data_IF_516186659755
#
_entry.id   IF_516186659755
#
_cell.length_a   1.000
_cell.length_b   1.000
_cell.length_c   1.000
_cell.angle_alpha   90.00
_cell.angle_beta   90.00
_cell.angle_gamma   90.00
#
_symmetry.space_group_name_H-M   'P 1'
#
loop_
_entity.id
_entity.type
_entity.pdbx_description
1 polymer ?
#
# COMPACT_ATOMS: atom_id res chain seq x y z
N UNK A 1 -5.28 -8.26 -9.05
CA UNK A 1 -4.58 -7.17 -8.54
C UNK A 1 -3.14 -6.31 -9.09
N UNK A 2 -2.83 -5.18 -9.44
CA UNK A 2 -1.01 -5.26 -9.78
C UNK A 2 -0.89 -3.90 -8.64
N UNK A 3 0.73 -3.53 -8.36
CA UNK A 3 0.71 -2.53 -7.80
C UNK A 3 0.58 -1.06 -8.65
N UNK A 4 0.91 -1.46 -10.03
CA UNK A 4 0.69 0.18 -10.76
C UNK A 4 -0.51 0.65 -10.35
N UNK A 5 -2.17 -0.36 -10.49
CA UNK A 5 -2.75 -0.16 -9.87
C UNK A 5 -3.71 0.27 -8.70
N UNK A 6 -2.84 -0.23 -7.64
CA UNK A 6 -3.04 0.47 -6.19
C UNK A 6 -2.20 2.01 -6.16
N UNK A 7 -1.10 2.07 -6.91
CA UNK A 7 -0.35 3.75 -6.70
C UNK A 7 -1.37 4.46 -7.43
N UNK A 8 -1.74 3.67 -8.69
CA UNK A 8 -2.88 4.83 -9.43
C UNK A 8 -4.06 5.01 -8.26
N UNK A 9 -4.74 4.36 -7.84
CA UNK A 9 -5.90 4.70 -7.18
C UNK A 9 -5.96 5.47 -5.94
N UNK A 10 -4.64 5.17 -5.29
CA UNK A 10 -3.57 5.89 -4.25
C UNK A 10 -3.70 7.50 -4.49
N UNK A 11 -3.33 7.84 -5.65
CA UNK A 11 -3.00 8.99 -6.05
C UNK A 11 -4.09 9.38 -6.44
N UNK A 12 -5.31 8.94 -6.75
CA UNK A 12 -6.84 9.68 -6.87
C UNK A 12 -7.44 10.39 -5.54
N UNK A 13 -6.89 9.53 -4.97
CA UNK A 13 -7.75 9.90 -3.23
C UNK A 13 -6.52 11.13 -2.65
N UNK A 14 -5.23 10.87 -2.81
CA UNK A 14 -4.50 12.28 -2.77
C UNK A 14 -5.05 13.61 -3.56
N UNK A 15 -4.93 13.53 -4.76
CA UNK A 15 -5.40 14.60 -5.62
C UNK A 15 -6.73 14.70 -5.10
N UNK A 16 -7.86 14.65 -4.82
CA UNK A 16 -9.00 14.51 -4.23
C UNK A 16 -8.98 15.22 -3.35
N UNK A 17 -7.89 15.42 -2.59
CA UNK A 17 -7.50 16.07 -1.34
C UNK A 17 -6.35 17.16 -1.53
N UNK A 18 -6.62 17.69 -2.77
CA UNK A 18 -5.28 18.48 -3.61
C UNK A 18 -3.85 18.63 -3.06
N UNK A 19 -3.59 17.37 -2.91
CA UNK A 19 -2.28 16.83 -2.70
C UNK A 19 -1.78 16.38 -4.16
N UNK A 20 -0.06 16.68 -4.04
CA UNK A 20 0.62 16.03 -5.20
C UNK A 20 0.65 14.85 -5.59
N UNK A 21 0.37 13.97 -6.42
CA UNK A 21 0.53 12.46 -6.45
C UNK A 21 2.09 11.98 -6.31
N UNK A 22 2.61 10.61 -5.76
CA UNK A 22 3.28 10.69 -5.15
C UNK A 22 4.03 9.56 -6.38
N UNK A 23 5.17 9.95 -6.55
CA UNK A 23 6.15 9.57 -7.70
C UNK A 23 6.80 7.66 -7.28
N UNK A 24 6.10 6.78 -8.56
CA UNK A 24 6.86 5.47 -7.68
C UNK A 24 8.20 5.40 -7.88
N UNK A 25 8.55 4.27 -6.82
CA UNK A 25 10.46 4.00 -6.23
C UNK A 25 10.35 2.90 -6.74
N UNK A 26 11.99 2.12 -7.43
CA UNK A 26 12.30 0.93 -7.61
C UNK A 26 12.77 0.63 -5.64
N UNK A 27 13.16 1.39 -5.22
CA UNK A 27 13.96 0.59 -3.98
C UNK A 27 12.47 0.67 -2.87
N UNK A 28 11.25 1.19 -2.93
CA UNK A 28 10.21 0.99 -2.15
C UNK A 28 9.52 0.21 -2.67
N UNK A 29 9.33 -0.18 -4.09
CA UNK A 29 8.65 -1.41 -4.07
C UNK A 29 9.69 -2.26 -4.31
N UNK A 30 10.68 -2.58 -4.10
CA UNK A 30 11.94 -3.94 -3.56
C UNK A 30 11.59 -4.21 -2.42
N UNK A 31 11.39 -2.95 -1.62
CA UNK A 31 10.82 -2.96 -0.08
C UNK A 31 9.97 -3.82 0.61
N UNK A 32 8.88 -3.39 0.04
CA UNK A 32 7.42 -3.52 0.22
C UNK A 32 7.41 -5.05 -0.51
N UNK A 33 7.67 -5.61 -1.88
CA UNK A 33 7.82 -6.73 -2.09
C UNK A 33 8.50 -7.44 -1.27
N UNK A 34 9.47 -7.17 -0.24
CA UNK A 34 10.14 -8.18 0.13
C UNK A 34 9.17 -8.46 1.70
N UNK A 35 8.54 -7.54 1.82
CA UNK A 35 7.64 -7.76 3.21
C UNK A 35 6.78 -7.88 2.93
N UNK A 36 5.54 -7.79 1.89
CA UNK A 36 4.84 -8.74 1.60
C UNK A 36 4.86 -9.92 1.69
N UNK A 37 6.12 -10.91 0.61
CA UNK A 37 6.51 -12.21 0.45
C UNK A 37 7.00 -12.47 1.91
N UNK A 38 7.55 -11.80 2.83
CA UNK A 38 7.68 -12.02 4.25
C UNK A 38 6.45 -12.30 5.38
N UNK A 39 5.29 -11.44 4.92
CA UNK A 39 4.24 -11.91 5.65
C UNK A 39 3.44 -12.98 4.87
N UNK A 40 3.27 -13.13 3.36
CA UNK A 40 2.71 -14.19 3.35
C UNK A 40 3.48 -16.07 4.02
N UNK A 41 4.71 -16.03 4.46
CA UNK A 41 5.20 -16.92 4.05
C UNK A 41 4.96 -17.20 5.99
N UNK A 42 5.32 -16.35 6.45
CA UNK A 42 5.25 -15.87 8.36
C UNK A 42 3.86 -15.39 9.17
N UNK A 43 3.53 -14.92 8.46
CA UNK A 43 2.57 -14.26 9.46
C UNK A 43 2.75 -12.95 10.36
N UNK A 44 4.01 -12.76 10.24
CA UNK A 44 4.29 -11.50 10.67
C UNK A 44 5.18 -10.47 10.08
N UNK A 45 4.81 -9.26 10.88
CA UNK A 45 5.07 -7.69 9.91
C UNK A 45 6.14 -7.19 10.76
N UNK A 46 6.78 -6.95 10.08
CA UNK A 46 7.82 -5.97 10.62
C UNK A 46 7.92 -4.35 10.61
N UNK A 47 8.17 -3.98 11.47
CA UNK A 47 7.87 -2.19 11.42
C UNK A 47 8.53 -1.27 9.92
N UNK A 48 8.34 -0.57 9.44
CA UNK A 48 8.80 0.43 8.21
C UNK A 48 7.95 1.90 8.60
N UNK A 49 8.78 2.79 8.69
CA UNK A 49 8.22 4.38 8.19
C UNK A 49 7.16 4.53 7.13
N UNK A 50 5.37 4.66 8.06
CA UNK A 50 4.66 5.19 7.38
C UNK A 50 4.10 3.48 6.24
N UNK A 51 4.10 2.48 6.80
CA UNK A 51 3.69 1.58 6.02
C UNK A 51 1.91 1.10 5.88
N UNK A 52 1.59 0.57 5.28
CA UNK A 52 -0.24 0.58 5.03
C UNK A 52 -0.21 -1.02 4.51
N UNK A 53 -0.81 -1.52 5.60
CA UNK A 53 -0.88 -3.43 4.88
C UNK A 53 -2.16 -3.56 5.03
N UNK A 54 -2.36 -4.32 4.20
CA UNK A 54 -4.10 -4.83 3.86
C UNK A 54 -3.59 -6.67 3.84
N UNK A 55 -4.83 -7.51 3.70
CA UNK A 55 -4.49 -8.69 3.93
C UNK A 55 -6.38 -9.14 3.52
N UNK A 56 -6.06 -9.95 2.49
CA UNK A 56 -7.62 -10.67 2.00
C UNK A 56 -8.48 -9.88 1.62
N UNK A 57 -8.24 -8.59 1.15
CA UNK A 57 -8.78 -8.13 0.09
C UNK A 57 -8.85 -8.18 -0.89
N UNK A 58 -9.97 -8.75 -2.00
CA UNK A 58 -10.18 -8.90 -3.24
C UNK A 58 -9.88 -7.99 -4.48
N UNK A 59 -10.33 -6.56 -4.08
CA UNK A 59 -10.39 -5.45 -5.04
C UNK A 59 -9.52 -4.51 -4.31
N UNK A 60 -8.81 -3.57 -5.43
CA UNK A 60 -7.99 -2.56 -5.03
C UNK A 60 -9.34 -1.34 -4.49
N UNK A 61 -10.32 -1.37 -5.06
CA UNK A 61 -11.80 -0.45 -4.07
C UNK A 61 -11.87 -0.78 -2.57
N UNK A 62 -12.07 -2.69 -2.39
CA UNK A 62 -11.65 -3.01 -0.55
C UNK A 62 -10.72 -2.19 -0.24
N UNK A 63 -9.51 -2.65 -0.69
CA UNK A 63 -8.38 -2.02 -0.08
C UNK A 63 -7.97 -0.48 0.18
N UNK A 64 -8.58 0.45 -0.79
CA UNK A 64 -8.49 1.91 -0.54
C UNK A 64 -9.55 2.25 0.43
N UNK A 65 -10.82 1.63 0.35
CA UNK A 65 -11.85 1.71 1.51
C UNK A 65 -10.97 1.75 2.67
N UNK A 66 -10.72 0.54 2.87
CA UNK A 66 -10.24 0.08 4.78
C UNK A 66 -9.58 0.79 4.44
N UNK A 67 -8.23 1.16 3.65
CA UNK A 67 -7.49 2.30 4.37
C UNK A 67 -8.28 3.44 5.12
N UNK A 68 -9.01 4.06 3.80
CA UNK A 68 -9.46 5.07 3.91
C UNK A 68 -10.26 6.29 5.22
N UNK A 69 -10.63 4.39 5.87
CA UNK A 69 -11.84 4.37 6.96
C UNK A 69 -11.03 4.38 8.16
N UNK A 70 -9.58 3.97 8.18
CA UNK A 70 -8.45 4.24 9.25
C UNK A 70 -8.14 4.96 9.40
N UNK A 71 -7.88 5.89 10.80
CA UNK A 71 -7.29 6.98 10.42
C UNK A 71 -6.00 7.34 10.47
N UNK A 72 -4.86 6.40 11.04
CA UNK A 72 -3.75 6.11 11.08
C UNK A 72 -3.38 5.77 9.79
N UNK A 73 -3.92 4.81 8.84
CA UNK A 73 -3.73 4.53 7.32
C UNK A 73 -4.09 5.49 6.28
N UNK A 74 -5.15 6.55 6.93
CA UNK A 74 -5.38 8.20 5.96
C UNK A 74 -4.23 8.94 6.15
N UNK A 75 -4.00 9.02 7.39
CA UNK A 75 -2.76 9.63 7.70
C UNK A 75 -1.74 10.00 6.26
N UNK A 76 -1.12 8.38 6.52
CA UNK A 76 -0.12 8.10 5.50
C UNK A 76 -0.33 8.21 4.25
N UNK A 77 -1.75 8.09 3.85
CA UNK A 77 -1.62 8.61 2.42
C UNK A 77 -1.97 9.78 2.50
N UNK A 78 -2.39 11.12 3.28
CA UNK A 78 -2.95 12.04 2.88
C UNK A 78 -1.79 13.20 3.46
N UNK A 79 -0.30 12.72 3.79
CA UNK A 79 0.79 12.72 4.10
C UNK A 79 1.13 13.73 3.19
N UNK A 80 1.35 15.31 3.29
CA UNK A 80 1.80 15.87 1.79
C UNK A 80 3.55 15.90 2.13
N UNK A 81 3.94 15.47 2.58
CA UNK A 81 6.09 15.40 2.93
C UNK A 81 5.99 13.94 2.43
N UNK A 82 5.12 13.17 1.98
CA UNK A 82 5.51 11.88 1.27
C UNK A 82 5.74 12.48 -0.02
N UNK A 83 7.25 11.88 -1.64
CA UNK A 83 7.40 12.35 -2.57
C UNK A 83 7.24 10.94 -2.82
N UNK A 84 7.13 9.74 -2.53
CA UNK A 84 8.03 8.38 -3.11
C UNK A 84 6.86 7.57 -2.50
N UNK A 85 6.05 6.75 -3.11
CA UNK A 85 5.60 5.59 -3.12
C UNK A 85 6.29 3.94 -3.38
N UNK A 86 5.56 2.89 -2.69
CA UNK A 86 6.35 1.43 -3.29
C UNK A 86 5.08 0.51 -2.67
N UNK A 87 4.53 -0.65 -3.87
CA UNK A 87 3.90 -1.38 -3.66
C UNK A 87 4.34 -2.69 -3.74
N UNK A 88 4.32 -3.54 -2.76
CA UNK A 88 4.75 -4.64 -3.08
C UNK A 88 2.87 -5.81 -2.74
N UNK A 89 2.86 -7.04 -3.33
CA UNK A 89 1.78 -7.65 -3.51
C UNK A 89 2.32 -9.21 -3.45
N UNK A 90 1.86 -9.56 -2.47
CA UNK A 90 2.00 -11.35 -2.39
C UNK A 90 0.76 -12.23 -2.15
N UNK A 91 0.53 -13.70 -2.71
CA UNK A 91 -0.16 -13.97 -2.27
C UNK A 91 0.47 -15.29 -1.39
N UNK A 92 -0.73 -15.74 -0.66
CA UNK A 92 -0.28 -16.41 0.53
C UNK A 92 0.24 -18.42 -0.29
N UNK A 93 0.60 -18.64 0.40
CA UNK A 93 1.20 -20.16 -0.73
C UNK A 93 0.13 -20.87 -0.27
N UNK A 94 -1.07 -20.75 0.45
CA UNK A 94 -2.49 -21.52 1.09
C UNK A 94 -2.98 -21.33 -0.53
N UNK A 95 -3.06 -21.82 -1.33
CA UNK A 95 -4.11 -22.57 -2.38
C UNK A 95 -4.91 -22.89 -1.84
N UNK A 96 -5.62 -22.01 -1.69
CA UNK A 96 -7.11 -22.34 -0.94
C UNK A 96 -8.21 -21.17 -1.40
#
# INVERSE_FOLDING_TARGET
>A
MSGAAVIISHNRYRQSANLAPLAASQRLRNAAQSHANHMAQTRQIWSAVAENVAAEQTTINQVMTTWMNSPGHRDNILNGNYKRIGVGISRGADNL
#
